data_IF_457197556761
#
_entry.id   IF_457197556761
#
_cell.length_a   1.000
_cell.length_b   1.000
_cell.length_c   1.000
_cell.angle_alpha   90.00
_cell.angle_beta   90.00
_cell.angle_gamma   90.00
#
_symmetry.space_group_name_H-M   'P 1'
#
loop_
_entity.id
_entity.type
_entity.pdbx_description
1 polymer ?
#
# COMPACT_ATOMS: atom_id res chain seq x y z
N UNK A 1 3.38 2.45 17.50
CA UNK A 1 2.88 2.86 16.12
C UNK A 1 2.49 1.74 15.87
N UNK A 2 1.36 1.27 14.61
CA UNK A 2 0.78 0.20 14.58
C UNK A 2 1.34 -0.64 13.68
N UNK A 3 1.06 -1.88 13.49
CA UNK A 3 1.36 -2.97 12.64
C UNK A 3 0.61 -2.91 11.48
N UNK A 4 1.77 -2.52 10.29
CA UNK A 4 0.94 -2.21 9.20
C UNK A 4 1.09 -3.00 8.03
N UNK A 5 0.19 -3.82 7.22
CA UNK A 5 1.11 -4.15 5.51
C UNK A 5 0.87 -3.40 4.88
N UNK A 6 1.93 -3.41 3.53
CA UNK A 6 1.86 -2.75 2.63
C UNK A 6 1.92 -3.83 1.36
N UNK A 7 0.70 -3.84 0.68
CA UNK A 7 1.07 -4.74 -0.66
C UNK A 7 1.49 -3.98 -2.00
N UNK A 8 2.34 -4.40 -2.79
CA UNK A 8 3.12 -3.78 -3.85
C UNK A 8 4.07 -2.81 -3.62
N UNK A 9 4.36 -3.49 -2.18
CA UNK A 9 5.40 -2.26 -1.77
C UNK A 9 6.60 -2.06 -2.75
N UNK A 10 7.10 -2.87 -3.58
CA UNK A 10 7.98 -3.08 -4.73
C UNK A 10 7.83 -1.82 -5.69
N UNK A 11 6.60 -1.65 -5.99
CA UNK A 11 5.94 -0.31 -6.74
C UNK A 11 6.73 1.32 -6.81
N UNK A 12 6.31 1.74 -7.71
CA UNK A 12 6.77 3.26 -8.17
C UNK A 12 6.42 3.54 -6.47
N UNK A 13 5.05 3.86 -5.98
CA UNK A 13 4.54 4.38 -5.34
C UNK A 13 5.01 3.46 -3.64
N UNK A 14 4.93 2.25 -3.97
CA UNK A 14 5.11 1.43 -2.89
C UNK A 14 6.02 1.76 -1.93
N UNK A 15 7.68 1.70 -2.77
CA UNK A 15 8.47 2.11 -2.24
C UNK A 15 8.96 3.14 -1.81
N UNK A 16 7.99 4.21 -1.83
CA UNK A 16 8.30 5.72 -1.49
C UNK A 16 7.00 5.68 0.00
N UNK A 17 6.07 5.01 -0.02
CA UNK A 17 5.30 4.87 1.10
C UNK A 17 6.15 3.61 2.32
N UNK A 18 6.83 2.48 1.95
CA UNK A 18 7.61 1.98 2.67
C UNK A 18 8.93 3.00 3.36
N UNK A 19 9.52 3.52 2.66
CA UNK A 19 10.37 4.52 2.95
C UNK A 19 9.64 5.88 4.15
N UNK A 20 8.46 6.43 3.70
CA UNK A 20 7.60 7.02 4.63
C UNK A 20 7.11 6.63 5.59
N UNK A 21 6.95 5.14 5.72
CA UNK A 21 6.30 4.36 7.15
C UNK A 21 7.36 3.81 7.85
N UNK A 22 8.15 3.47 7.34
CA UNK A 22 9.47 3.38 8.53
C UNK A 22 9.90 4.32 8.64
N UNK A 23 10.09 5.29 8.44
CA UNK A 23 10.86 6.56 9.18
C UNK A 23 9.71 6.92 10.07
N UNK A 24 8.28 7.17 9.92
CA UNK A 24 7.43 7.59 10.63
C UNK A 24 7.52 6.71 12.08
N UNK A 25 7.90 5.01 12.04
CA UNK A 25 8.12 4.34 12.57
C UNK A 25 6.79 3.34 12.92
N UNK A 26 6.52 2.73 11.75
CA UNK A 26 5.45 1.90 11.71
C UNK A 26 6.09 0.52 11.62
N UNK A 27 5.41 -0.57 12.27
CA UNK A 27 6.38 -2.20 11.85
C UNK A 27 6.03 -2.55 10.67
N UNK A 28 6.50 -2.15 9.98
CA UNK A 28 5.85 -2.47 8.45
C UNK A 28 5.93 -4.29 8.25
N UNK A 29 5.27 -4.75 7.43
CA UNK A 29 5.18 -6.02 7.01
C UNK A 29 4.98 -5.69 5.33
N UNK A 30 5.29 -6.56 4.65
CA UNK A 30 5.43 -6.75 2.97
C UNK A 30 5.45 -7.88 2.52
N UNK A 31 4.60 -8.03 1.36
CA UNK A 31 4.78 -9.14 0.24
C UNK A 31 4.95 -8.56 -0.61
N UNK A 32 5.68 -9.60 -1.18
CA UNK A 32 6.91 -9.57 -2.53
C UNK A 32 7.17 -10.70 -2.72
N UNK A 33 6.58 -10.68 -4.42
CA UNK A 33 7.24 -11.76 -5.00
C UNK A 33 8.25 -12.08 -5.24
N UNK A 34 9.72 -11.32 -5.36
CA UNK A 34 10.66 -11.21 -5.27
C UNK A 34 11.10 -10.24 -4.19
N UNK A 35 12.33 -10.65 -3.42
CA UNK A 35 12.71 -9.87 -2.07
C UNK A 35 13.51 -9.09 -2.99
N UNK A 36 14.43 -9.83 -4.01
CA UNK A 36 15.50 -8.68 -4.73
C UNK A 36 14.99 -7.53 -5.12
N UNK A 37 13.97 -7.55 -5.43
CA UNK A 37 12.92 -6.06 -6.38
C UNK A 37 13.39 -4.88 -4.65
N UNK A 38 13.23 -5.13 -3.51
CA UNK A 38 13.44 -4.44 -2.43
C UNK A 38 14.85 -3.30 -2.59
N UNK A 39 15.02 -2.14 -2.60
CA UNK A 39 16.20 -1.49 -2.82
C UNK A 39 17.04 -1.87 -1.55
N UNK A 40 18.58 -2.63 -1.42
CA UNK A 40 19.25 -3.01 -0.56
C UNK A 40 19.88 -1.54 0.25
N UNK A 41 19.52 -0.46 0.04
CA UNK A 41 20.01 0.95 0.10
C UNK A 41 18.39 1.15 0.54
N UNK A 42 18.40 2.37 1.67
CA UNK A 42 17.24 2.85 2.24
C UNK A 42 16.25 2.07 3.25
N UNK A 43 15.36 2.49 3.74
CA UNK A 43 14.76 2.08 5.45
C UNK A 43 14.18 0.61 4.83
N UNK A 44 14.49 -0.49 5.60
CA UNK A 44 13.71 -1.69 5.58
C UNK A 44 12.06 -1.93 6.07
N UNK A 45 11.64 -2.67 5.32
CA UNK A 45 10.36 -3.35 6.31
C UNK A 45 10.90 -3.89 7.09
N UNK A 46 9.90 -4.24 9.07
CA UNK A 46 10.12 -5.04 9.63
C UNK A 46 10.21 -6.38 9.35
N UNK A 47 8.94 -6.82 8.54
CA UNK A 47 8.45 -8.18 8.29
C UNK A 47 8.93 -8.35 6.87
N UNK A 48 9.17 -9.08 5.92
CA UNK A 48 9.21 -9.65 4.55
C UNK A 48 8.45 -10.93 4.75
N UNK A 49 7.53 -10.99 3.56
CA UNK A 49 6.42 -12.16 3.13
C UNK A 49 6.90 -12.35 1.46
N UNK A 50 7.39 -13.69 1.70
CA UNK A 50 7.65 -14.17 0.23
C UNK A 50 6.69 -14.88 -0.65
N UNK A 51 5.84 -14.38 -1.58
CA UNK A 51 4.49 -15.04 -2.19
C UNK A 51 4.15 -13.69 -3.21
N UNK A 52 2.36 -14.35 -3.47
CA UNK A 52 1.82 -13.78 -4.42
C UNK A 52 0.56 -13.19 -4.00
N UNK A 53 0.39 -11.81 -4.10
CA UNK A 53 -0.96 -11.51 -3.79
C UNK A 53 -2.55 -11.97 -4.26
N UNK A 54 -2.20 -12.98 -5.46
CA UNK A 54 -3.42 -13.62 -5.89
C UNK A 54 -3.37 -15.21 -5.46
N UNK A 55 -2.58 -14.83 -4.39
CA UNK A 55 -2.54 -16.63 -3.25
C UNK A 55 -2.57 -16.45 -1.86
N UNK A 56 -4.44 -16.40 -1.51
CA UNK A 56 -5.32 -16.45 -0.83
C UNK A 56 -4.10 -16.90 0.52
N UNK A 57 -3.56 -18.07 0.64
CA UNK A 57 -2.12 -18.16 1.67
C UNK A 57 -1.43 -17.45 1.82
N UNK A 58 -1.01 -17.10 0.71
CA UNK A 58 0.26 -15.61 0.65
C UNK A 58 -0.01 -14.49 1.34
N UNK A 59 -1.51 -14.42 1.41
CA UNK A 59 -2.49 -13.22 1.66
C UNK A 59 -2.88 -13.01 3.14
N UNK A 60 -3.06 -14.05 3.44
CA UNK A 60 -3.58 -14.51 4.97
C UNK A 60 -2.55 -14.60 6.24
N UNK A 61 -1.60 -15.38 5.99
CA UNK A 61 -0.79 -15.37 6.51
C UNK A 61 0.41 -13.82 6.78
N UNK A 62 0.30 -13.09 5.57
CA UNK A 62 0.99 -11.61 5.66
C UNK A 62 -0.05 -10.72 6.24
N UNK A 63 -1.54 -10.78 6.04
CA UNK A 63 -2.67 -9.97 7.24
C UNK A 63 -2.30 -10.45 8.79
N UNK A 64 -2.26 -11.94 9.12
CA UNK A 64 -2.36 -12.33 10.76
C UNK A 64 -1.31 -11.36 11.39
N UNK A 65 -2.32 -11.29 12.66
CA UNK A 65 -1.80 -9.86 13.48
C UNK A 65 -1.18 -8.63 13.39
N UNK A 66 -1.92 -8.02 11.99
CA UNK A 66 -1.56 -6.60 11.45
C UNK A 66 -2.48 -5.61 12.01
N UNK A 67 -2.57 -4.14 12.28
CA UNK A 67 -3.38 -3.71 12.76
C UNK A 67 -4.22 -2.64 11.22
N UNK A 68 -3.31 -3.14 10.65
CA UNK A 68 -3.69 -1.80 9.20
C UNK A 68 -3.22 -2.85 7.68
N UNK A 69 -3.62 -2.34 7.45
CA UNK A 69 -3.33 -2.77 5.34
C UNK A 69 -3.86 -1.59 4.87
N UNK A 70 -2.25 -1.30 4.10
CA UNK A 70 -2.33 -0.43 2.48
C UNK A 70 -2.31 -1.23 1.27
N UNK A 71 -3.09 -0.98 0.25
CA UNK A 71 -3.56 -1.59 -0.41
C UNK A 71 -2.42 -0.34 -1.53
N UNK A 72 -1.72 -1.15 -2.46
CA UNK A 72 -0.83 -0.12 -3.74
C UNK A 72 -0.97 -1.41 -4.71
N UNK A 73 -1.94 -1.90 -4.92
CA UNK A 73 -2.26 -2.64 -6.31
C UNK A 73 -2.27 -2.13 -7.47
N UNK A 74 -1.01 -2.45 -8.67
CA UNK A 74 -1.20 -2.22 -9.81
C UNK A 74 -0.36 -3.20 -10.56
N UNK A 75 -1.01 -2.89 -11.94
CA UNK A 75 -0.71 -3.80 -13.41
C UNK A 75 1.07 -3.50 -13.72
N UNK A 76 1.51 -2.51 -13.16
CA UNK A 76 2.96 -2.12 -13.20
C UNK A 76 2.98 -1.61 -14.84
N UNK A 77 3.96 -1.47 -15.88
CA UNK A 77 3.73 -1.90 -17.28
C UNK A 77 3.52 -2.91 -17.88
N UNK A 78 2.71 -4.03 -17.70
CA UNK A 78 1.67 -4.69 -18.65
C UNK A 78 0.63 -4.07 -18.98
N UNK A 79 -0.30 -3.76 -19.52
CA UNK A 79 -1.44 -3.01 -19.84
C UNK A 79 -2.55 -3.78 -20.54
N UNK A 80 -1.77 -5.28 -20.63
CA UNK A 80 -3.34 -6.38 -21.25
C UNK A 80 -4.34 -6.65 -20.43
N UNK A 81 -5.26 -7.23 -20.64
CA UNK A 81 -6.54 -7.07 -19.45
C UNK A 81 -5.91 -8.30 -18.53
N UNK A 82 -6.27 -7.60 -17.27
CA UNK A 82 -6.29 -8.29 -16.20
C UNK A 82 -6.92 -8.05 -14.90
N UNK A 83 -7.18 -9.48 -14.30
CA UNK A 83 -8.14 -9.78 -13.30
C UNK A 83 -7.27 -9.42 -11.87
N UNK A 84 -6.07 -9.79 -12.40
CA UNK A 84 -4.87 -10.17 -11.15
C UNK A 84 -5.11 -8.49 -9.71
N UNK A 85 -5.40 -7.64 -10.23
CA UNK A 85 -5.91 -6.81 -9.24
C UNK A 85 -7.20 -6.74 -8.47
N UNK A 86 -8.07 -7.50 -8.78
CA UNK A 86 -9.64 -7.84 -8.47
C UNK A 86 -9.45 -8.95 -7.38
N UNK A 87 -8.66 -10.12 -8.37
CA UNK A 87 -8.15 -11.20 -7.50
C UNK A 87 -7.64 -10.66 -6.08
N UNK A 88 -6.46 -10.25 -5.85
CA UNK A 88 -5.67 -9.96 -5.29
C UNK A 88 -6.42 -8.67 -4.23
N UNK A 89 -7.40 -7.98 -4.57
CA UNK A 89 -8.05 -6.72 -3.83
C UNK A 89 -9.32 -7.96 -2.57
N UNK A 90 -9.60 -8.94 -3.48
CA UNK A 90 -10.46 -9.97 -3.43
C UNK A 90 -9.87 -10.83 -2.15
N UNK A 91 -8.24 -11.41 -2.00
CA UNK A 91 -7.73 -11.94 -1.07
C UNK A 91 -7.19 -11.26 0.15
N UNK A 92 -7.10 -10.07 0.05
CA UNK A 92 -7.10 -8.92 1.30
C UNK A 92 -7.52 -8.61 1.97
N UNK A 93 -9.16 -8.30 1.46
CA UNK A 93 -10.44 -8.42 2.18
C UNK A 93 -10.58 -9.52 2.85
N UNK A 94 -10.70 -10.63 1.86
CA UNK A 94 -10.87 -11.28 2.53
C UNK A 94 -10.35 -12.28 3.93
N UNK A 95 -8.97 -12.47 3.63
CA UNK A 95 -8.15 -11.81 5.02
C UNK A 95 -8.18 -11.42 6.01
N UNK A 96 -8.55 -9.81 5.70
CA UNK A 96 -8.92 -9.04 6.63
C UNK A 96 -10.14 -9.54 7.44
N UNK A 97 -11.07 -10.05 7.11
CA UNK A 97 -12.37 -10.28 7.32
C UNK A 97 -12.11 -11.63 8.44
N UNK A 98 -10.97 -12.21 7.80
CA UNK A 98 -10.84 -13.86 8.74
C UNK A 98 -10.12 -13.31 10.13
N UNK A 99 -9.01 -12.32 10.35
CA UNK A 99 -8.33 -11.68 10.85
C UNK A 99 -8.87 -10.64 12.03
N UNK A 100 -10.47 -10.38 11.68
CA UNK A 100 -11.47 -9.65 12.13
C UNK A 100 -11.78 -8.15 11.98
N UNK A 101 -12.66 -7.76 11.74
CA UNK A 101 -13.32 -6.33 11.05
C UNK A 101 -12.51 -4.99 11.40
N UNK A 102 -12.24 -4.85 12.41
CA UNK A 102 -11.09 -3.73 13.05
C UNK A 102 -9.79 -3.41 12.82
N UNK A 103 -9.57 -4.13 11.29
CA UNK A 103 -8.41 -3.79 10.90
C UNK A 103 -8.52 -2.26 9.70
N UNK A 104 -7.76 -1.45 9.98
CA UNK A 104 -8.10 -0.27 8.84
C UNK A 104 -7.17 -0.31 7.80
N UNK A 105 -8.18 -0.33 6.94
CA UNK A 105 -7.78 -0.64 5.28
C UNK A 105 -7.83 0.62 4.93
N UNK A 106 -6.62 1.17 3.92
CA UNK A 106 -6.59 2.30 3.17
C UNK A 106 -6.28 1.43 2.19
N UNK A 107 -6.88 2.26 0.98
CA UNK A 107 -6.93 1.67 -0.74
C UNK A 107 -6.87 3.07 -1.51
N UNK A 108 -5.90 3.61 -2.20
CA UNK A 108 -5.67 4.76 -2.92
C UNK A 108 -5.38 4.34 -4.35
N UNK A 109 -6.18 4.67 -5.98
CA UNK A 109 -6.51 4.27 -6.85
C UNK A 109 -6.54 5.98 -7.74
N UNK A 110 -5.62 6.57 -8.08
CA UNK A 110 -5.58 8.03 -8.29
C UNK A 110 -5.64 7.46 -9.96
N UNK A 111 -6.39 8.49 -11.40
CA UNK A 111 -6.41 8.57 -11.96
C UNK A 111 -4.55 8.81 -12.75
N UNK A 112 -3.62 9.32 -12.04
CA UNK A 112 -2.45 9.51 -12.76
C UNK A 112 -1.20 9.77 -11.62
N UNK A 113 -0.01 9.51 -11.34
CA UNK A 113 0.90 9.09 -10.50
C UNK A 113 2.31 9.72 -10.96
N UNK A 114 2.46 11.08 -10.55
CA UNK A 114 3.19 11.66 -10.92
C UNK A 114 4.61 11.95 -9.91
N UNK A 115 5.53 12.28 -10.38
CA UNK A 115 7.08 12.26 -9.57
C UNK A 115 7.85 13.39 -8.49
N UNK A 116 7.22 14.47 -9.02
CA UNK A 116 6.77 15.48 -8.06
C UNK A 116 7.48 14.80 -6.86
N UNK A 117 8.44 15.78 -5.78
CA UNK A 117 8.77 15.83 -4.10
C UNK A 117 7.71 16.04 -3.30
N UNK A 118 7.70 14.89 -2.31
CA UNK A 118 6.80 15.02 -1.51
C UNK A 118 6.62 16.73 -1.03
N UNK A 119 5.35 16.66 -0.46
CA UNK A 119 4.89 18.40 -0.32
C UNK A 119 4.26 18.33 0.54
N UNK A 120 3.49 17.17 1.05
CA UNK A 120 2.12 17.36 2.12
C UNK A 120 1.35 18.53 1.62
N UNK A 121 1.19 19.10 0.53
CA UNK A 121 0.20 20.19 0.22
C UNK A 121 -0.86 19.69 -0.69
N UNK A 122 -1.64 18.45 -0.31
CA UNK A 122 -2.93 18.53 -1.37
C UNK A 122 -3.80 18.32 -1.17
N UNK A 123 -5.29 18.60 -1.35
CA UNK A 123 -6.41 18.78 -1.27
C UNK A 123 -6.76 17.46 -1.35
N UNK A 124 -8.09 16.98 -0.17
CA UNK A 124 -8.65 15.71 -0.42
C UNK A 124 -10.23 16.08 -0.25
N UNK A 125 -11.12 15.95 -1.38
CA UNK A 125 -12.21 16.26 -1.52
C UNK A 125 -13.19 15.07 -2.11
N UNK A 126 -14.19 15.23 -1.57
CA UNK A 126 -15.54 14.31 -1.89
C UNK A 126 -15.90 15.39 -2.98
N UNK A 127 -16.68 14.15 -3.76
CA UNK A 127 -17.36 14.81 -5.15
C UNK A 127 -16.05 15.04 -6.54
N UNK A 128 -14.79 14.44 -6.05
CA UNK A 128 -13.91 14.37 -7.16
C UNK A 128 -14.00 16.21 -7.86
N UNK A 129 -14.41 17.31 -7.10
CA UNK A 129 -13.88 18.48 -7.87
C UNK A 129 -12.46 19.14 -7.77
N UNK A 130 -11.53 17.83 -7.32
CA UNK A 130 -9.43 18.44 -7.02
C UNK A 130 -9.27 18.95 -8.74
N UNK A 131 -8.36 20.14 -8.48
CA UNK A 131 -7.89 20.93 -8.81
C UNK A 131 -6.89 20.24 -10.15
N UNK A 132 -6.81 19.14 -10.16
CA UNK A 132 -5.52 17.99 -10.67
C UNK A 132 -6.60 16.85 -10.67
N UNK A 133 -5.78 16.11 -11.75
CA UNK A 133 -5.88 14.65 -11.88
C UNK A 133 -4.95 13.22 -11.49
N UNK A 134 -3.81 14.85 -11.02
CA UNK A 134 -1.85 14.25 -10.50
C UNK A 134 -2.09 14.39 -9.40
N UNK A 135 -1.26 13.34 -8.59
CA UNK A 135 -0.92 13.21 -7.10
C UNK A 135 0.49 12.87 -7.54
N UNK A 136 1.46 13.35 -6.89
CA UNK A 136 2.65 12.33 -6.67
C UNK A 136 2.87 10.95 -5.66
N UNK A 137 3.63 10.44 -5.92
CA UNK A 137 4.05 8.98 -5.39
C UNK A 137 4.71 9.16 -4.54
N UNK A 138 4.88 10.48 -3.90
CA UNK A 138 5.27 10.50 -2.59
C UNK A 138 4.25 11.00 -1.69
N UNK A 139 3.09 12.02 -2.43
CA UNK A 139 1.85 12.33 -1.56
C UNK A 139 0.76 11.63 -1.39
N UNK A 140 1.08 10.65 -2.59
CA UNK A 140 0.01 9.96 -2.34
C UNK A 140 0.67 8.47 -0.83
N UNK A 141 1.84 8.50 -1.12
CA UNK A 141 1.99 7.42 0.14
C UNK A 141 1.92 8.13 1.04
N UNK A 142 2.20 9.67 1.71
CA UNK A 142 2.16 10.46 2.61
C UNK A 142 0.00 10.44 3.02
N UNK A 143 -0.50 10.53 1.59
CA UNK A 143 -1.97 10.35 2.32
C UNK A 143 -2.35 8.91 2.35
N UNK A 144 -1.52 8.31 2.41
CA UNK A 144 -2.00 6.69 2.62
C UNK A 144 -1.58 6.52 4.25
N UNK A 145 -0.68 6.99 4.68
CA UNK A 145 -0.31 7.09 5.93
C UNK A 145 -1.42 7.99 6.99
N UNK A 146 -1.42 9.27 6.56
CA UNK A 146 -2.28 9.91 7.03
C UNK A 146 -3.53 9.57 7.21
N UNK A 147 -4.27 9.09 6.88
CA UNK A 147 -5.78 8.03 7.10
C UNK A 147 -5.42 6.96 7.51
N UNK A 148 -4.44 6.30 8.15
CA UNK A 148 -4.10 5.40 9.07
C UNK A 148 -4.20 6.16 10.24
N UNK A 149 -3.64 6.83 10.53
CA UNK A 149 -3.47 8.06 12.18
C UNK A 149 -5.02 9.04 12.28
N UNK A 150 -5.70 9.06 11.35
CA UNK A 150 -6.99 9.73 11.37
C UNK A 150 -8.12 8.94 12.24
N UNK A 151 -8.70 9.63 13.24
CA UNK A 151 -9.66 9.29 14.26
C UNK A 151 -10.91 9.74 13.50
N UNK A 152 -11.84 9.05 13.60
CA UNK A 152 -13.54 9.48 13.58
C UNK A 152 -13.79 10.24 14.84
#
# INVERSE_FOLDING_TARGET
LAKSVIFCATGRTGLTTLAQAVQAGYKVTVLVRDSSRLPSEGPQPAHMVVGDVQQAADVDKTVAGQDAVIMLLGIGNDLSPTTGMSEGTWDIVAAMKAHGSGLKCVAVMPPHIGYQPLTGAYTVTLDGQGPSRVISKHDQGHFMLLCLTAHE
#
